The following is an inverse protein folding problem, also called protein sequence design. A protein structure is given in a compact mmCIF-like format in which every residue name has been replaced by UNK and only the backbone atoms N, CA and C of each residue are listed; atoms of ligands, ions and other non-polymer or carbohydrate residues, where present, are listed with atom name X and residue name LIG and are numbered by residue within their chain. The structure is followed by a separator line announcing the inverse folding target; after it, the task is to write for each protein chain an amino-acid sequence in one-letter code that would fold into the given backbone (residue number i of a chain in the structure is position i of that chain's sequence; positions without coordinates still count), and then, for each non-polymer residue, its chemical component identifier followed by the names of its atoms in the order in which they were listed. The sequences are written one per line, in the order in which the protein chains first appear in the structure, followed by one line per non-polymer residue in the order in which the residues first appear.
data_IF_672681213162
#
_entry.id   IF_672681213162
#
_cell.length_a   1.000
_cell.length_b   1.000
_cell.length_c   1.000
_cell.angle_alpha   90.00
_cell.angle_beta   90.00
_cell.angle_gamma   90.00
#
_symmetry.space_group_name_H-M   'P 1'
#
loop_
_entity.id
_entity.type
_entity.pdbx_description
1 polymer ?
#
# COMPACT_ATOMS: atom_id res chain seq x y z
N UNK A 1 -52.43 -68.63 -13.51
CA UNK A 1 -51.72 -67.96 -12.61
C UNK A 1 -50.94 -66.64 -13.00
N UNK A 2 -51.03 -65.80 -13.23
CA UNK A 2 -50.58 -64.93 -14.14
C UNK A 2 -49.75 -63.45 -13.16
N UNK A 3 -48.20 -63.89 -12.90
CA UNK A 3 -47.49 -63.09 -12.42
C UNK A 3 -47.47 -61.36 -12.87
N UNK A 4 -48.26 -60.52 -11.79
CA UNK A 4 -48.12 -59.25 -12.33
C UNK A 4 -46.96 -59.02 -12.34
N UNK A 5 -45.92 -58.93 -13.48
CA UNK A 5 -44.42 -57.69 -13.11
C UNK A 5 -44.45 -56.50 -12.75
N UNK A 6 -44.91 -55.48 -11.63
CA UNK A 6 -44.40 -54.73 -11.51
C UNK A 6 -43.25 -53.67 -12.40
N UNK A 7 -44.11 -52.92 -13.62
CA UNK A 7 -42.87 -52.13 -14.17
C UNK A 7 -42.18 -51.64 -13.40
N UNK A 8 -41.46 -51.59 -12.65
CA UNK A 8 -40.58 -50.08 -12.05
C UNK A 8 -40.14 -49.30 -12.89
N UNK A 9 -40.32 -47.71 -12.67
CA UNK A 9 -40.10 -46.90 -13.54
C UNK A 9 -38.63 -46.11 -13.57
N UNK A 10 -37.71 -46.40 -14.35
CA UNK A 10 -36.62 -45.84 -14.17
C UNK A 10 -36.30 -44.77 -14.16
N UNK A 11 -37.11 -44.12 -14.98
CA UNK A 11 -36.95 -42.43 -14.61
C UNK A 11 -37.07 -41.97 -13.91
N UNK A 12 -37.19 -42.59 -12.50
CA UNK A 12 -37.83 -41.78 -11.29
C UNK A 12 -36.04 -41.61 -10.36
N UNK A 13 -34.92 -42.78 -10.98
CA UNK A 13 -33.91 -42.71 -10.23
C UNK A 13 -32.67 -41.54 -11.09
N UNK A 14 -32.87 -41.00 -12.11
CA UNK A 14 -32.28 -40.31 -13.18
C UNK A 14 -32.38 -38.86 -12.66
N UNK A 15 -33.68 -38.39 -12.68
CA UNK A 15 -34.09 -37.17 -11.82
C UNK A 15 -33.54 -37.01 -10.38
N UNK A 16 -33.57 -37.82 -9.84
CA UNK A 16 -32.92 -37.37 -8.71
C UNK A 16 -31.16 -37.57 -8.52
N UNK A 17 -30.54 -38.37 -9.30
CA UNK A 17 -29.06 -37.92 -9.55
C UNK A 17 -28.79 -36.78 -10.23
N UNK A 18 -28.94 -35.90 -11.18
CA UNK A 18 -29.51 -35.07 -11.61
C UNK A 18 -29.56 -33.77 -10.67
N UNK A 19 -30.10 -33.96 -10.12
CA UNK A 19 -30.71 -32.93 -8.71
C UNK A 19 -29.50 -32.54 -7.54
N UNK A 20 -29.25 -34.23 -7.87
CA UNK A 20 -28.02 -33.81 -6.34
C UNK A 20 -26.73 -33.51 -7.08
N UNK A 21 -26.14 -34.07 -8.22
CA UNK A 21 -25.49 -33.96 -9.00
C UNK A 21 -25.20 -32.03 -9.26
N UNK A 22 -26.54 -31.35 -9.71
CA UNK A 22 -26.12 -29.55 -10.12
C UNK A 22 -26.43 -29.27 -8.68
N UNK A 23 -27.01 -29.79 -6.91
CA UNK A 23 -26.62 -28.94 -6.09
C UNK A 23 -24.86 -29.24 -5.61
N UNK A 24 -24.32 -30.56 -5.84
CA UNK A 24 -23.33 -30.82 -5.84
C UNK A 24 -22.08 -29.61 -6.42
N UNK A 25 -22.58 -29.57 -7.22
CA UNK A 25 -21.64 -28.51 -8.25
C UNK A 25 -21.69 -26.74 -7.86
N UNK A 26 -23.48 -26.64 -7.61
CA UNK A 26 -23.85 -25.26 -6.68
C UNK A 26 -22.76 -24.82 -5.63
N UNK A 27 -22.77 -26.18 -4.77
CA UNK A 27 -22.17 -25.95 -3.59
C UNK A 27 -20.49 -25.72 -4.03
N UNK A 28 -19.94 -26.70 -5.05
CA UNK A 28 -18.62 -26.73 -5.12
C UNK A 28 -17.80 -25.27 -5.68
N UNK A 29 -18.69 -24.78 -6.57
CA UNK A 29 -18.68 -22.88 -6.57
C UNK A 29 -18.83 -21.93 -5.99
N UNK A 30 -19.87 -22.36 -5.19
CA UNK A 30 -20.07 -21.33 -3.45
C UNK A 30 -18.87 -21.77 -2.98
N UNK A 31 -17.99 -22.81 -2.72
CA UNK A 31 -16.83 -23.23 -1.72
C UNK A 31 -15.66 -22.04 -2.84
N UNK A 32 -15.56 -22.44 -3.94
CA UNK A 32 -14.88 -21.86 -4.80
C UNK A 32 -14.74 -20.15 -4.54
N UNK A 33 -15.89 -19.96 -4.77
CA UNK A 33 -16.01 -18.31 -4.44
C UNK A 33 -15.45 -17.71 -3.80
N UNK A 34 -15.98 -18.40 -2.06
CA UNK A 34 -15.35 -18.13 -0.86
C UNK A 34 -13.87 -18.07 -0.60
N UNK A 35 -13.32 -19.17 -1.16
CA UNK A 35 -12.21 -19.08 -1.41
C UNK A 35 -11.14 -18.06 -2.02
N UNK A 36 -12.00 -17.49 -3.05
CA UNK A 36 -11.09 -16.47 -4.14
C UNK A 36 -11.65 -14.98 -3.05
N UNK A 37 -12.77 -14.79 -2.74
CA UNK A 37 -12.99 -13.87 -2.01
C UNK A 37 -11.88 -13.38 -0.55
N UNK A 38 -12.05 -14.43 0.24
CA UNK A 38 -10.50 -14.26 1.04
C UNK A 38 -9.64 -14.32 0.15
N UNK A 39 -9.25 -14.47 -0.60
CA UNK A 39 -7.82 -14.49 -1.29
C UNK A 39 -7.27 -13.19 -1.57
N UNK A 40 -8.54 -12.06 -2.22
CA UNK A 40 -8.51 -11.25 -2.75
C UNK A 40 -8.49 -9.94 -0.97
N UNK A 41 -9.30 -10.22 -0.21
CA UNK A 41 -9.10 -9.87 1.29
C UNK A 41 -8.03 -9.82 1.31
N UNK A 42 -7.33 -10.72 1.99
CA UNK A 42 -6.14 -10.80 1.89
C UNK A 42 -4.90 -9.94 1.34
N UNK A 43 -4.71 -9.93 0.15
CA UNK A 43 -4.17 -9.34 -0.95
C UNK A 43 -4.16 -7.28 -0.17
N UNK A 44 -5.52 -6.95 0.18
CA UNK A 44 -6.28 -5.87 0.15
C UNK A 44 -6.05 -5.35 1.75
N UNK A 45 -5.71 -6.29 2.64
CA UNK A 45 -5.36 -6.07 3.98
C UNK A 45 -3.63 -6.24 3.73
N UNK A 46 -2.86 -6.87 3.56
CA UNK A 46 -1.25 -6.99 2.83
C UNK A 46 -1.06 -5.34 2.62
N UNK A 47 -1.83 -5.01 1.60
CA UNK A 47 -1.52 -3.22 0.77
C UNK A 47 -2.22 -2.15 1.75
N UNK A 48 -3.02 -2.53 2.89
CA UNK A 48 -3.26 -1.59 3.65
C UNK A 48 -2.19 -1.48 4.36
N UNK A 49 -1.80 -2.28 4.83
CA UNK A 49 -0.80 -2.60 5.56
C UNK A 49 0.75 -2.03 5.30
N UNK A 50 0.74 -1.56 4.09
CA UNK A 50 2.38 -1.67 3.53
C UNK A 50 1.45 -0.15 3.32
N UNK A 51 0.86 0.01 3.19
CA UNK A 51 0.41 2.00 2.63
C UNK A 51 0.48 2.66 4.12
N UNK A 52 -0.14 1.60 5.24
CA UNK A 52 0.19 2.60 6.83
C UNK A 52 1.41 2.53 7.02
N UNK A 53 2.33 1.87 6.56
CA UNK A 53 3.86 1.56 6.92
C UNK A 53 4.51 2.40 6.35
N UNK A 54 4.87 3.02 5.00
CA UNK A 54 5.18 3.66 3.87
C UNK A 54 4.66 4.94 4.41
N UNK A 55 3.47 5.50 4.88
CA UNK A 55 2.93 6.70 5.21
C UNK A 55 3.62 7.14 6.40
N UNK A 56 4.04 6.02 7.60
CA UNK A 56 4.29 6.66 8.39
C UNK A 56 6.20 6.92 8.26
N UNK A 57 6.42 5.92 7.13
CA UNK A 57 7.82 6.17 6.47
C UNK A 57 8.18 7.45 6.26
N UNK A 58 6.93 8.24 5.27
CA UNK A 58 7.35 8.94 4.91
C UNK A 58 7.25 10.26 6.01
N UNK A 59 7.00 10.16 6.95
CA UNK A 59 6.35 11.45 7.95
C UNK A 59 7.85 11.05 8.52
N UNK A 60 8.28 10.30 9.21
CA UNK A 60 9.68 10.23 9.72
C UNK A 60 10.12 10.43 8.83
N UNK A 61 10.63 10.40 7.60
CA UNK A 61 11.74 11.03 6.32
C UNK A 61 11.56 12.55 6.76
N UNK A 62 10.23 13.45 6.56
CA UNK A 62 10.36 14.52 7.22
C UNK A 62 11.17 15.03 8.34
N UNK A 63 11.06 14.06 9.51
CA UNK A 63 11.36 14.29 10.56
C UNK A 63 13.19 14.27 10.76
N UNK A 64 13.81 13.27 10.02
CA UNK A 64 14.93 13.05 9.54
C UNK A 64 15.12 14.19 9.01
N UNK A 65 14.84 14.45 7.52
CA UNK A 65 15.16 16.00 6.90
C UNK A 65 15.41 17.02 7.96
N UNK A 66 14.48 17.27 8.21
CA UNK A 66 14.71 18.21 9.57
C UNK A 66 15.62 18.34 10.45
N UNK A 67 15.89 17.18 10.73
CA UNK A 67 17.11 16.93 11.41
C UNK A 67 18.36 17.06 10.78
N UNK A 68 18.13 16.76 9.19
CA UNK A 68 19.52 16.52 8.60
C UNK A 68 20.20 18.68 8.21
N UNK A 69 18.93 18.71 8.13
CA UNK A 69 19.11 20.60 7.90
C UNK A 69 19.04 21.11 9.06
N UNK A 70 18.98 20.88 10.08
CA UNK A 70 19.07 21.20 11.49
C UNK A 70 21.09 21.35 12.09
N UNK A 71 21.16 20.39 11.35
CA UNK A 71 22.80 19.58 11.99
C UNK A 71 23.48 20.13 10.70
N UNK A 72 23.23 20.79 9.47
CA UNK A 72 24.44 20.77 8.64
C UNK A 72 24.25 22.00 7.97
N UNK A 73 25.05 22.95 8.49
CA UNK A 73 25.29 23.96 8.54
C UNK A 73 24.99 24.66 6.80
N UNK A 74 25.44 24.18 6.29
CA UNK A 74 25.83 24.24 4.83
C UNK A 74 24.52 23.34 3.54
N UNK A 75 23.28 22.74 4.23
CA UNK A 75 22.48 22.25 3.83
C UNK A 75 22.13 23.02 2.54
N UNK A 76 22.06 24.39 2.20
CA UNK A 76 21.67 24.40 1.03
C UNK A 76 22.49 24.06 -0.28
N UNK A 77 23.50 24.00 0.15
CA UNK A 77 24.98 23.86 -0.75
C UNK A 77 25.09 22.21 -1.25
N UNK A 78 24.93 21.64 -0.17
CA UNK A 78 24.88 19.92 0.08
C UNK A 78 23.52 18.84 -0.41
N UNK A 79 22.43 19.99 -0.87
CA UNK A 79 21.61 19.63 -1.51
C UNK A 79 20.92 20.26 -3.05
N UNK A 80 20.31 19.13 -3.08
CA UNK A 80 19.71 19.84 -5.13
C UNK A 80 18.13 20.23 -4.71
N UNK A 81 17.88 21.22 -4.81
CA UNK A 81 16.31 21.27 -5.28
C UNK A 81 16.07 19.99 -6.34
N UNK A 82 14.84 19.39 -5.66
CA UNK A 82 13.59 18.39 -6.64
C UNK A 82 14.70 17.11 -6.83
N UNK A 83 15.94 17.31 -6.30
CA UNK A 83 16.50 15.45 -6.14
C UNK A 83 16.42 15.01 -4.31
N UNK A 84 15.70 13.83 -5.04
CA UNK A 84 15.87 12.87 -4.16
C UNK A 84 17.08 12.25 -3.42
N UNK A 85 17.05 12.46 -2.11
CA UNK A 85 18.63 11.88 -1.11
C UNK A 85 18.42 10.20 -1.49
N UNK A 86 19.18 9.73 -1.19
CA UNK A 86 19.49 8.08 -1.36
C UNK A 86 19.09 7.30 -0.27
N UNK A 87 17.93 6.61 -0.82
CA UNK A 87 16.83 6.24 0.36
C UNK A 87 17.72 5.60 1.78
N UNK A 88 17.55 5.13 2.73
CA UNK A 88 17.88 5.16 4.34
C UNK A 88 16.67 3.97 4.69
N UNK A 89 17.19 2.75 5.18
CA UNK A 89 16.69 1.94 6.10
C UNK A 89 16.56 2.35 7.19
N UNK A 90 15.45 3.06 8.81
CA UNK A 90 15.83 2.73 9.71
C UNK A 90 16.12 1.81 10.64
N UNK A 91 16.16 0.59 10.62
CA UNK A 91 16.72 -0.35 10.91
C UNK A 91 16.78 -1.59 9.64
N UNK A 92 17.58 -2.69 10.70
CA UNK A 92 17.93 -3.56 9.25
C UNK A 92 16.98 -4.94 9.67
N UNK A 93 15.87 -4.95 10.29
CA UNK A 93 14.56 -5.32 10.68
C UNK A 93 13.46 -4.48 9.97
N UNK A 94 13.58 -2.56 10.16
CA UNK A 94 12.72 -2.31 9.35
C UNK A 94 12.85 -2.74 7.80
N UNK A 95 10.69 -2.92 7.62
CA UNK A 95 11.02 -3.31 5.87
C UNK A 95 10.91 -2.36 5.79
N UNK A 96 11.16 -1.38 3.97
CA UNK A 96 11.50 -0.66 3.64
C UNK A 96 12.21 0.88 3.85
N UNK A 97 11.99 1.60 2.79
CA UNK A 97 13.03 2.85 3.21
C UNK A 97 12.28 4.43 3.08
N UNK A 98 13.39 5.04 3.52
CA UNK A 98 12.95 6.84 3.37
C UNK A 98 13.81 7.32 3.16
N UNK A 99 13.88 9.00 2.42
CA UNK A 99 14.16 9.21 1.57
C UNK A 99 13.40 10.79 1.45
N UNK A 100 13.95 12.01 0.86
CA UNK A 100 13.57 13.08 1.38
C UNK A 100 14.06 14.00 -0.13
N UNK A 101 12.99 15.16 -0.21
CA UNK A 101 13.08 16.13 -1.87
C UNK A 101 13.03 17.33 -0.87
N UNK A 102 14.05 18.05 -0.97
CA UNK A 102 13.86 19.52 -0.72
C UNK A 102 13.34 19.97 -2.27
N UNK A 103 12.37 20.82 -2.22
CA UNK A 103 12.02 21.78 -3.19
C UNK A 103 12.09 23.16 -3.55
N UNK A 104 12.76 24.13 -4.04
CA UNK A 104 12.76 25.36 -3.70
C UNK A 104 11.81 25.44 -5.20
N UNK A 105 10.96 26.92 -5.50
CA UNK A 105 9.95 27.50 -6.18
C UNK A 105 10.65 28.01 -7.47
N UNK A 106 11.52 28.19 -7.08
CA UNK A 106 12.53 28.89 -8.48
C UNK A 106 13.97 27.79 -8.54
N UNK A 107 13.80 26.71 -7.81
CA UNK A 107 15.05 25.76 -8.12
C UNK A 107 16.38 25.82 -7.39
N UNK A 108 16.06 26.83 -6.95
CA UNK A 108 17.64 27.30 -6.37
C UNK A 108 17.87 27.96 -4.38
N UNK A 109 18.11 26.61 -4.25
CA UNK A 109 17.90 26.55 -2.36
C UNK A 109 19.36 27.11 -1.86
N UNK A 110 19.92 27.68 -2.76
CA UNK A 110 21.14 28.83 -1.68
C UNK A 110 20.57 30.50 -1.93
N UNK A 111 19.62 30.62 -2.33
CA UNK A 111 18.77 32.01 -1.95
C UNK A 111 17.96 32.18 -0.56
N UNK A 112 17.54 33.06 -0.08
CA UNK A 112 16.83 32.85 1.12
C UNK A 112 15.40 32.71 0.51
N UNK A 113 15.01 31.89 0.23
CA UNK A 113 13.45 31.54 -0.09
C UNK A 113 12.73 31.60 1.24
N UNK A 114 11.62 32.18 1.06
CA UNK A 114 10.49 32.36 2.01
C UNK A 114 9.49 30.59 1.82
N UNK A 115 9.58 30.09 0.64
CA UNK A 115 8.89 29.11 0.70
C UNK A 115 9.34 27.74 0.36
N UNK A 116 10.06 27.22 0.66
CA UNK A 116 11.08 26.15 0.94
C UNK A 116 9.67 24.51 1.48
N UNK A 117 9.36 23.87 0.35
CA UNK A 117 9.21 22.68 0.42
C UNK A 117 9.64 21.10 -0.19
N UNK A 118 9.20 20.48 1.61
CA UNK A 118 9.77 19.34 2.04
C UNK A 118 9.02 18.58 1.90
N UNK A 119 9.61 17.28 0.81
CA UNK A 119 8.61 16.38 0.53
C UNK A 119 9.68 15.10 1.19
N UNK A 120 8.67 13.89 2.36
CA UNK A 120 9.25 12.43 2.75
C UNK A 120 8.35 11.79 1.93
N UNK A 121 9.24 10.82 1.25
CA UNK A 121 9.02 9.80 0.88
C UNK A 121 9.26 8.23 1.38
N UNK A 122 8.61 7.44 1.82
CA UNK A 122 8.39 6.04 2.50
C UNK A 122 8.06 5.01 1.23
N UNK A 123 8.82 4.09 1.35
CA UNK A 123 8.60 2.76 0.43
C UNK A 123 8.09 1.91 0.74
N UNK A 124 7.67 0.90 1.23
CA UNK A 124 7.52 -0.48 1.81
C UNK A 124 6.51 -1.59 0.68
N UNK A 125 7.13 -2.53 0.49
CA UNK A 125 6.86 -3.54 -0.62
C UNK A 125 6.53 -2.77 -2.16
N UNK A 126 5.09 -3.08 -2.76
CA UNK A 126 4.68 -2.40 -4.01
C UNK A 126 4.24 -0.58 -3.59
N UNK A 127 4.32 -0.15 -2.31
CA UNK A 127 3.16 0.88 -1.62
C UNK A 127 4.25 2.05 -1.56
N UNK A 128 4.05 3.14 -2.38
CA UNK A 128 4.87 4.40 -2.13
C UNK A 128 3.87 5.40 -1.73
N UNK A 129 4.47 6.22 -0.61
CA UNK A 129 3.72 7.47 -0.03
C UNK A 129 4.51 8.52 0.07
N UNK A 130 4.04 9.72 0.25
CA UNK A 130 4.98 10.73 -0.26
C UNK A 130 4.26 12.09 0.95
N UNK A 131 4.92 12.41 1.70
CA UNK A 131 4.12 13.89 2.69
C UNK A 131 4.92 14.92 2.44
N UNK A 132 4.25 16.11 2.14
CA UNK A 132 4.65 16.88 1.68
C UNK A 132 4.58 17.96 2.93
N UNK A 133 5.12 19.13 3.10
CA UNK A 133 4.96 19.69 4.36
C UNK A 133 5.72 21.16 3.84
N UNK A 134 5.49 22.70 3.45
CA UNK A 134 6.10 23.52 3.61
C UNK A 134 6.00 24.36 4.73
N UNK A 135 7.65 24.56 4.45
CA UNK A 135 8.63 25.19 5.20
C UNK A 135 7.84 26.91 5.28
N UNK A 136 7.24 27.42 6.15
CA UNK A 136 7.50 29.05 6.31
C UNK A 136 8.51 29.21 6.89
N UNK A 137 9.54 30.19 6.76
CA UNK A 137 10.50 30.67 7.83
C UNK A 137 9.77 31.50 8.45
N UNK A 138 9.37 31.26 9.68
CA UNK A 138 9.14 32.41 10.82
C UNK A 138 9.89 33.49 10.75
N UNK A 139 9.47 34.34 10.30
CA UNK A 139 10.54 36.02 10.78
C UNK A 139 10.35 36.14 12.21
N UNK A 140 11.55 36.18 12.85
CA UNK A 140 11.48 36.27 14.23
C UNK A 140 11.08 38.19 14.13
N UNK A 141 9.70 38.19 14.99
CA UNK A 141 9.18 39.47 15.20
C UNK A 141 10.05 39.80 16.18
N UNK A 142 10.93 40.71 15.96
CA UNK A 142 12.34 41.44 17.09
C UNK A 142 10.97 42.48 18.32
#
# INVERSE_FOLDING_TARGET
MKTQQLKQNPRRGVGLYLAVISIAMIVSLLGLAGLNIVRIERRQMTADVDRRIARRHANSAVELARRKIANDPNWRTTYSSGVETTPVMLSPVSEGTLSFILEDTDGNLTDSDTQLTLKGVGRVGDSVQVSRIQMVQSVGSI
#
